data_IF_123426759089
#
_entry.id   IF_123426759089
#
_cell.length_a   1.000
_cell.length_b   1.000
_cell.length_c   1.000
_cell.angle_alpha   90.00
_cell.angle_beta   90.00
_cell.angle_gamma   90.00
#
_symmetry.space_group_name_H-M   'P 1'
#
loop_
_entity.id
_entity.type
_entity.pdbx_description
1 polymer ?
#
# COMPACT_ATOMS: atom_id res chain seq x y z
N UNK A 1 -16.33 1.32 -20.24
CA UNK A 1 -15.89 1.92 -21.78
C UNK A 1 -14.62 2.49 -22.05
N UNK A 2 -13.40 2.29 -22.33
CA UNK A 2 -12.15 3.19 -22.35
C UNK A 2 -12.34 4.20 -23.70
N UNK A 3 -12.72 5.26 -23.70
CA UNK A 3 -12.41 5.99 -24.44
C UNK A 3 -10.81 6.00 -25.15
N UNK A 4 -11.34 5.17 -26.23
CA UNK A 4 -9.87 4.81 -27.27
C UNK A 4 -9.29 5.96 -27.84
N UNK A 5 -9.83 7.24 -27.55
CA UNK A 5 -9.83 8.56 -28.44
C UNK A 5 -9.30 9.73 -27.98
N UNK A 6 -8.63 9.48 -26.45
CA UNK A 6 -8.13 10.47 -25.72
C UNK A 6 -6.58 10.32 -26.34
N UNK A 7 -5.86 11.61 -26.73
CA UNK A 7 -4.26 11.37 -27.35
C UNK A 7 -3.54 11.32 -25.98
N UNK A 8 -2.39 10.89 -26.51
CA UNK A 8 -1.53 10.54 -25.55
C UNK A 8 -0.58 11.45 -24.89
N UNK A 9 -0.65 11.97 -23.88
CA UNK A 9 -0.35 13.19 -23.04
C UNK A 9 0.67 12.94 -21.66
N UNK A 10 2.03 13.52 -21.51
CA UNK A 10 2.36 12.90 -20.12
C UNK A 10 2.58 14.27 -19.37
N UNK A 11 2.90 14.01 -18.05
CA UNK A 11 2.70 15.42 -17.48
C UNK A 11 3.80 16.27 -17.55
N UNK A 12 3.96 17.75 -17.78
CA UNK A 12 5.53 18.57 -17.99
C UNK A 12 6.46 18.88 -16.51
N UNK A 13 5.63 18.03 -15.19
CA UNK A 13 6.56 18.12 -14.21
C UNK A 13 6.82 17.17 -13.19
N UNK A 14 5.59 15.91 -13.84
CA UNK A 14 6.50 14.16 -13.16
C UNK A 14 6.15 13.51 -14.67
N UNK A 15 6.07 12.21 -14.21
CA UNK A 15 6.12 10.96 -15.15
C UNK A 15 4.22 10.41 -15.42
N UNK A 16 3.31 10.97 -14.87
CA UNK A 16 1.94 10.26 -15.17
C UNK A 16 1.69 11.13 -16.40
N UNK A 17 1.03 9.95 -16.80
CA UNK A 17 0.00 10.09 -18.23
C UNK A 17 -0.48 9.66 -18.39
N UNK A 18 -2.06 9.70 -19.98
CA UNK A 18 -2.92 9.35 -20.23
C UNK A 18 -3.46 7.86 -19.62
N UNK A 19 -2.59 6.92 -19.66
CA UNK A 19 -2.73 5.67 -19.21
C UNK A 19 -3.63 5.53 -17.62
N UNK A 20 -3.84 6.64 -17.11
CA UNK A 20 -4.46 7.43 -16.16
C UNK A 20 -5.74 7.55 -16.66
N UNK A 21 -6.44 6.87 -16.76
CA UNK A 21 -8.15 7.39 -17.50
C UNK A 21 -8.61 8.50 -16.92
N UNK A 22 -8.24 8.52 -15.52
CA UNK A 22 -9.00 10.16 -14.90
C UNK A 22 -7.70 11.13 -14.74
N UNK A 23 -6.77 11.02 -15.08
CA UNK A 23 -5.69 11.93 -15.20
C UNK A 23 -6.35 13.66 -15.93
N UNK A 24 -6.07 14.77 -15.19
CA UNK A 24 -6.18 15.65 -16.49
C UNK A 24 -4.96 16.57 -16.04
N UNK A 25 -5.01 17.26 -17.32
CA UNK A 25 -3.90 18.16 -17.10
C UNK A 25 -4.30 19.58 -17.35
N UNK A 26 -3.79 21.14 -16.65
CA UNK A 26 -3.97 22.71 -16.78
C UNK A 26 -3.42 22.92 -17.99
N UNK A 27 -3.50 24.29 -18.49
CA UNK A 27 -3.08 24.81 -20.08
C UNK A 27 -1.31 24.45 -19.73
N UNK A 28 -0.58 24.56 -18.76
CA UNK A 28 1.10 24.01 -19.08
C UNK A 28 0.76 22.69 -19.04
N UNK A 29 0.24 21.84 -19.44
CA UNK A 29 0.51 20.41 -19.29
C UNK A 29 0.68 19.54 -17.94
N UNK A 30 0.52 20.29 -16.96
CA UNK A 30 0.23 19.85 -15.77
C UNK A 30 -0.67 19.31 -15.21
N UNK A 31 -0.03 17.83 -14.65
CA UNK A 31 -1.40 16.69 -14.06
C UNK A 31 -1.69 17.56 -12.64
N UNK A 32 -3.16 16.89 -12.75
CA UNK A 32 -3.87 17.42 -11.15
C UNK A 32 -2.96 16.88 -10.14
N UNK A 33 -2.85 15.27 -10.13
CA UNK A 33 -1.64 14.53 -8.79
C UNK A 33 -0.88 15.69 -9.08
N UNK A 34 0.32 16.76 -9.25
CA UNK A 34 1.08 17.53 -9.41
C UNK A 34 0.32 18.69 -8.54
N UNK A 35 -0.80 19.59 -9.50
CA UNK A 35 -1.10 20.41 -8.83
C UNK A 35 -1.88 20.52 -7.15
N UNK A 36 -2.57 19.44 -6.71
CA UNK A 36 -2.82 18.73 -5.52
C UNK A 36 -2.17 18.74 -4.46
N UNK A 37 -0.85 18.05 -5.00
CA UNK A 37 0.42 18.02 -4.28
C UNK A 37 1.41 19.23 -3.67
N UNK A 38 1.28 20.18 -4.61
CA UNK A 38 1.56 22.02 -4.43
C UNK A 38 0.86 22.74 -4.16
N UNK A 39 -0.62 22.26 -3.88
CA UNK A 39 -1.84 23.25 -3.42
C UNK A 39 -2.13 22.95 -2.07
N UNK A 40 -1.98 21.52 -1.68
CA UNK A 40 -2.76 21.00 -0.87
C UNK A 40 -1.82 20.09 0.34
N UNK A 41 -0.57 18.87 -0.11
CA UNK A 41 0.16 18.36 0.24
C UNK A 41 1.09 18.88 1.17
N UNK A 42 2.27 19.58 0.18
CA UNK A 42 3.08 20.01 0.64
C UNK A 42 3.09 21.25 1.62
N UNK A 43 2.39 22.11 1.30
CA UNK A 43 2.20 22.97 2.55
C UNK A 43 2.26 22.51 4.06
N UNK A 44 0.91 21.50 4.45
CA UNK A 44 0.97 20.86 5.51
C UNK A 44 1.86 20.26 5.98
N UNK A 45 2.83 19.40 4.89
CA UNK A 45 3.75 18.41 5.28
C UNK A 45 5.27 19.03 5.85
N UNK A 46 5.58 20.38 4.94
CA UNK A 46 6.16 21.55 5.13
C UNK A 46 6.04 21.74 6.74
N UNK A 47 4.76 22.01 7.31
CA UNK A 47 4.70 22.96 8.47
C UNK A 47 4.57 22.26 9.31
N UNK A 48 4.42 20.45 9.55
CA UNK A 48 4.39 19.24 10.31
C UNK A 48 6.57 19.47 10.52
N UNK A 49 7.29 19.61 9.63
CA UNK A 49 8.89 19.66 9.39
C UNK A 49 9.25 20.75 10.43
N UNK A 50 8.56 21.98 9.61
CA UNK A 50 8.95 23.04 11.08
C UNK A 50 8.38 23.36 12.12
N UNK A 51 7.60 22.16 12.54
CA UNK A 51 7.23 22.33 13.89
C UNK A 51 8.46 20.91 15.41
N UNK A 52 9.03 21.80 15.23
CA UNK A 52 10.45 20.44 16.59
C UNK A 52 9.84 19.87 17.42
N UNK A 53 8.63 20.56 17.64
CA UNK A 53 8.26 19.75 19.06
C UNK A 53 6.85 18.76 18.79
N UNK A 54 6.81 18.55 17.44
CA UNK A 54 5.51 17.66 17.05
C UNK A 54 5.87 16.77 17.27
N UNK A 55 6.85 15.62 17.57
CA UNK A 55 7.03 14.27 17.55
C UNK A 55 7.36 14.13 18.94
N UNK A 56 7.78 14.62 19.63
CA UNK A 56 7.77 14.60 21.01
C UNK A 56 6.24 14.70 21.79
N UNK A 57 5.72 15.96 21.04
CA UNK A 57 3.96 16.18 21.91
C UNK A 57 3.52 15.00 21.31
N UNK A 58 3.93 14.47 20.44
CA UNK A 58 2.78 13.15 19.60
C UNK A 58 3.26 11.75 20.30
N UNK A 59 4.33 11.66 20.87
CA UNK A 59 5.00 10.60 21.84
C UNK A 59 4.19 10.78 22.82
N UNK A 60 4.24 12.32 23.54
CA UNK A 60 4.01 12.06 25.13
C UNK A 60 2.18 11.98 25.23
N UNK A 61 1.62 12.24 23.99
CA UNK A 61 0.10 12.00 23.81
C UNK A 61 -0.29 10.42 23.67
N UNK A 62 1.15 9.68 22.87
CA UNK A 62 0.24 8.01 22.74
C UNK A 62 0.84 7.14 23.85
N UNK A 63 1.82 7.73 24.75
CA UNK A 63 2.30 7.32 26.16
C UNK A 63 1.23 7.53 26.80
N UNK A 64 0.00 8.53 27.27
CA UNK A 64 -0.36 9.02 27.43
C UNK A 64 -1.76 8.24 27.40
N UNK A 65 -2.04 8.24 26.36
CA UNK A 65 -3.36 7.19 25.91
C UNK A 65 -2.97 6.00 26.13
N UNK A 66 -1.68 5.34 26.49
CA UNK A 66 -1.69 4.01 26.81
C UNK A 66 -1.36 3.62 28.02
N UNK A 67 -1.47 4.53 29.18
CA UNK A 67 -0.86 4.24 30.53
C UNK A 67 -1.51 3.06 30.74
N UNK A 68 -0.60 2.07 31.80
CA UNK A 68 -1.23 0.42 32.13
C UNK A 68 -0.78 -0.06 31.11
N UNK A 69 -0.89 0.03 30.02
CA UNK A 69 -0.98 -1.02 28.78
C UNK A 69 0.79 -1.81 28.50
N UNK A 70 0.86 -2.88 28.21
CA UNK A 70 2.15 -3.40 27.71
C UNK A 70 2.75 -2.44 26.35
N UNK A 71 2.35 -2.16 25.90
CA UNK A 71 2.99 -1.70 24.46
C UNK A 71 1.64 0.17 24.39
N UNK A 72 2.78 0.80 24.02
CA UNK A 72 1.99 1.99 23.26
C UNK A 72 1.17 2.20 21.91
N UNK A 73 1.74 1.60 21.10
CA UNK A 73 1.34 1.42 20.24
C UNK A 73 1.64 0.32 19.45
N UNK A 74 0.83 0.05 18.10
CA UNK A 74 1.27 -1.25 16.91
C UNK A 74 1.84 -0.99 15.38
N UNK A 75 2.93 -1.52 15.43
CA UNK A 75 3.31 -0.85 13.71
C UNK A 75 3.33 -2.17 13.02
N UNK A 76 2.41 -2.16 11.80
CA UNK A 76 2.93 -3.02 10.75
C UNK A 76 3.90 -3.11 10.20
N UNK A 77 4.77 -3.93 9.86
CA UNK A 77 5.54 -4.37 9.57
C UNK A 77 6.21 -5.84 7.97
N UNK A 78 6.48 -4.81 7.00
CA UNK A 78 6.61 -5.65 5.79
C UNK A 78 7.85 -5.91 5.64
N UNK A 79 8.87 -5.78 6.59
CA UNK A 79 10.75 -5.61 5.97
C UNK A 79 11.13 -4.64 4.91
N UNK A 80 10.09 -3.93 4.59
CA UNK A 80 10.44 -2.63 3.84
C UNK A 80 11.05 -1.26 4.14
N UNK A 81 11.74 -0.62 3.81
CA UNK A 81 12.77 0.46 4.21
C UNK A 81 11.63 1.49 4.89
N UNK A 82 10.70 1.81 4.82
CA UNK A 82 9.41 2.77 5.81
C UNK A 82 9.17 1.97 7.02
N UNK A 83 8.45 1.03 6.59
CA UNK A 83 8.29 0.24 8.16
C UNK A 83 9.41 0.04 8.95
N UNK A 84 10.66 -0.81 8.88
CA UNK A 84 11.68 -0.88 9.07
C UNK A 84 12.13 0.60 9.61
N UNK A 85 12.54 1.72 9.39
CA UNK A 85 12.48 3.03 9.51
C UNK A 85 11.49 3.54 10.85
N UNK A 86 10.38 3.12 10.61
CA UNK A 86 9.56 3.82 12.03
C UNK A 86 9.42 2.72 12.98
N UNK A 87 9.54 1.89 12.84
CA UNK A 87 10.32 1.36 13.78
C UNK A 87 11.76 2.08 14.69
N UNK A 88 12.84 2.08 13.88
CA UNK A 88 13.69 3.15 14.88
C UNK A 88 13.03 4.09 15.26
N UNK A 89 12.49 5.06 14.57
CA UNK A 89 11.38 6.56 15.17
C UNK A 89 10.76 6.25 16.29
N UNK A 90 9.88 5.46 16.18
CA UNK A 90 9.16 4.88 17.58
C UNK A 90 9.70 4.51 18.85
N UNK A 91 10.50 3.31 18.44
CA UNK A 91 11.29 2.77 19.95
C UNK A 91 12.59 3.69 20.17
N UNK A 92 13.36 4.59 19.21
CA UNK A 92 14.52 5.50 19.67
C UNK A 92 14.67 7.03 19.81
N UNK A 93 13.58 7.39 18.57
CA UNK A 93 13.58 9.10 18.75
C UNK A 93 12.01 9.49 19.71
N UNK A 94 10.95 8.90 19.45
CA UNK A 94 9.71 8.69 20.37
C UNK A 94 10.07 7.91 21.64
N UNK A 95 11.05 7.30 21.41
CA UNK A 95 11.03 6.43 22.96
C UNK A 95 9.40 5.29 23.43
N UNK A 96 8.96 5.31 22.37
CA UNK A 96 7.82 4.35 22.25
C UNK A 96 8.56 2.49 22.98
N UNK A 97 7.41 2.08 23.39
CA UNK A 97 7.15 0.88 23.38
C UNK A 97 6.43 -0.09 22.67
N UNK A 98 6.71 0.02 21.59
CA UNK A 98 5.72 -0.89 19.99
C UNK A 98 5.90 -2.35 20.09
N UNK A 99 4.76 -3.04 19.96
CA UNK A 99 4.54 -4.09 19.53
C UNK A 99 4.64 -4.24 17.52
N UNK A 100 5.38 -4.74 17.39
CA UNK A 100 5.73 -4.99 15.89
C UNK A 100 4.36 -6.33 15.41
N UNK A 101 3.68 -6.19 14.44
CA UNK A 101 2.66 -6.73 13.60
C UNK A 101 3.17 -7.06 12.19
N UNK A 102 2.99 -8.75 11.93
CA UNK A 102 3.79 -9.03 10.80
C UNK A 102 2.62 -9.33 10.05
N UNK A 103 1.96 -10.04 8.73
CA UNK A 103 1.69 -10.62 8.66
C UNK A 103 2.31 -11.59 7.46
N UNK A 104 1.82 -12.81 7.32
CA UNK A 104 2.41 -13.82 6.47
C UNK A 104 1.58 -14.00 5.46
N UNK A 105 1.68 -13.66 4.08
CA UNK A 105 0.31 -14.56 3.31
C UNK A 105 0.53 -15.13 2.36
N UNK A 106 1.92 -15.77 2.97
CA UNK A 106 2.59 -17.00 2.24
C UNK A 106 2.96 -16.37 0.98
N UNK A 107 3.18 -15.81 0.35
CA UNK A 107 3.93 -14.75 -0.62
C UNK A 107 5.63 -14.25 -0.26
N UNK A 108 6.19 -13.76 1.30
CA UNK A 108 6.85 -12.93 1.32
C UNK A 108 8.23 -13.56 1.33
N UNK A 109 9.59 -12.78 0.69
CA UNK A 109 10.93 -12.77 -0.11
C UNK A 109 11.49 -13.22 1.58
N UNK A 110 12.38 -14.29 1.53
CA UNK A 110 13.23 -14.25 2.82
C UNK A 110 13.91 -13.73 3.37
N UNK A 111 14.58 -12.89 2.24
CA UNK A 111 15.24 -11.51 2.59
C UNK A 111 14.34 -10.24 3.64
N UNK A 112 13.33 -10.24 2.97
CA UNK A 112 12.03 -9.29 3.79
C UNK A 112 12.06 -10.13 5.52
N UNK A 113 11.96 -10.96 5.85
CA UNK A 113 11.30 -11.81 6.70
C UNK A 113 12.77 -11.79 8.03
N UNK A 114 14.14 -11.97 7.09
CA UNK A 114 15.16 -11.80 7.81
C UNK A 114 15.40 -10.28 7.76
N UNK A 115 14.85 -9.29 7.04
CA UNK A 115 14.89 -7.56 7.52
C UNK A 115 14.18 -7.24 8.95
N UNK A 116 13.20 -8.27 8.92
CA UNK A 116 12.23 -7.56 10.01
C UNK A 116 12.78 -8.31 11.43
N UNK A 117 13.02 -9.81 10.96
CA UNK A 117 13.79 -10.16 12.67
C UNK A 117 15.49 -9.79 12.81
N UNK A 118 16.09 -9.24 11.93
CA UNK A 118 17.30 -7.92 12.49
C UNK A 118 16.65 -6.91 13.02
N UNK A 119 15.44 -6.01 12.69
CA UNK A 119 14.88 -4.81 13.22
C UNK A 119 14.96 -4.92 14.75
N UNK A 120 13.65 -6.05 14.52
CA UNK A 120 13.17 -6.67 15.97
C UNK A 120 14.00 -6.96 16.84
N UNK A 121 15.03 -7.91 16.33
CA UNK A 121 16.00 -8.33 17.38
C UNK A 121 17.22 -7.20 18.27
N UNK A 122 17.43 -6.13 17.19
CA UNK A 122 18.21 -4.40 17.16
C UNK A 122 17.64 -3.36 17.71
N UNK A 123 16.32 -3.56 17.85
CA UNK A 123 15.88 -2.48 18.51
C UNK A 123 15.27 -3.34 19.98
N UNK A 124 15.28 -4.40 20.06
CA UNK A 124 14.75 -5.11 21.36
C UNK A 124 12.99 -5.14 21.20
N UNK A 125 12.53 -5.87 19.98
CA UNK A 125 11.07 -5.38 20.07
C UNK A 125 10.60 -6.44 20.56
N UNK A 126 8.70 -6.73 20.87
CA UNK A 126 8.06 -7.85 20.96
C UNK A 126 7.57 -7.51 19.12
N UNK A 127 7.30 -9.09 18.94
CA UNK A 127 6.46 -8.91 17.35
C UNK A 127 5.86 -10.18 17.60
N UNK A 128 4.47 -10.05 16.66
CA UNK A 128 3.41 -10.56 16.56
C UNK A 128 3.29 -11.17 15.08
N UNK A 129 2.95 -11.87 14.67
CA UNK A 129 3.25 -12.93 13.10
C UNK A 129 1.38 -13.34 13.20
N UNK A 130 0.58 -12.96 12.19
CA UNK A 130 -0.21 -13.38 11.67
C UNK A 130 -0.06 -14.30 10.66
N UNK A 131 -0.57 -15.38 10.32
CA UNK A 131 -0.32 -16.20 9.43
C UNK A 131 -1.83 -16.41 9.10
N UNK A 132 -2.13 -16.16 7.52
CA UNK A 132 -2.91 -16.68 6.80
C UNK A 132 -3.29 -17.70 6.23
N UNK A 133 -4.18 -18.29 7.01
CA UNK A 133 -4.35 -19.80 6.07
C UNK A 133 -4.08 -19.36 4.74
N UNK A 134 -3.02 -20.82 4.61
CA UNK A 134 -2.93 -20.59 2.84
C UNK A 134 -4.20 -20.99 1.77
N UNK A 135 -4.95 -22.28 2.26
CA UNK A 135 -5.90 -22.35 1.27
C UNK A 135 -7.04 -21.57 1.38
N UNK A 136 -7.05 -20.44 2.31
CA UNK A 136 -7.78 -19.63 2.12
C UNK A 136 -7.86 -18.44 1.30
N UNK A 137 -6.16 -18.22 1.06
CA UNK A 137 -5.56 -16.95 0.83
C UNK A 137 -5.18 -17.58 -0.85
N UNK A 138 -4.89 -18.87 -1.20
CA UNK A 138 -5.10 -19.31 -2.44
C UNK A 138 -6.09 -19.53 -3.33
N UNK A 139 -7.21 -19.77 -2.60
CA UNK A 139 -8.55 -19.56 -3.02
C UNK A 139 -9.01 -18.08 -3.33
N UNK A 140 -8.86 -17.43 -2.69
CA UNK A 140 -9.10 -15.76 -3.30
C UNK A 140 -8.29 -15.60 -4.34
N UNK A 141 -7.23 -15.53 -4.21
CA UNK A 141 -5.90 -15.29 -4.88
C UNK A 141 -6.64 -15.75 -6.42
N UNK A 142 -7.34 -16.88 -6.40
CA UNK A 142 -7.48 -17.86 -7.65
C UNK A 142 -8.87 -17.21 -8.18
N UNK A 143 -9.84 -16.40 -7.48
CA UNK A 143 -10.58 -16.14 -7.78
C UNK A 143 -10.83 -14.47 -7.78
N UNK A 144 -9.83 -13.78 -7.50
CA UNK A 144 -9.44 -12.54 -8.15
C UNK A 144 -8.66 -12.56 -9.65
N UNK A 145 -7.85 -13.80 -9.69
CA UNK A 145 -7.28 -13.89 -11.25
C UNK A 145 -8.41 -14.17 -12.15
N UNK A 146 -9.18 -15.06 -11.55
CA UNK A 146 -10.72 -15.27 -12.51
C UNK A 146 -11.82 -14.19 -12.37
N UNK A 147 -11.61 -13.58 -12.10
CA UNK A 147 -12.14 -11.69 -11.95
C UNK A 147 -12.02 -10.79 -12.84
N UNK A 148 -10.59 -11.35 -13.86
CA UNK A 148 -9.99 -10.29 -14.62
C UNK A 148 -10.04 -9.05 -14.13
N UNK A 149 -10.22 -8.42 -13.19
CA UNK A 149 -9.65 -7.39 -12.32
C UNK A 149 -8.44 -6.88 -12.22
N UNK A 150 -7.63 -5.24 -12.62
CA UNK A 150 -6.84 -5.08 -12.49
C UNK A 150 -5.89 -5.48 -10.84
N UNK A 151 -6.95 -5.28 -10.14
CA UNK A 151 -6.25 -5.08 -8.72
C UNK A 151 -6.14 -6.43 -8.01
N UNK A 152 -4.72 -7.50 -8.30
CA UNK A 152 -4.73 -8.82 -8.24
C UNK A 152 -4.12 -8.87 -6.65
N UNK A 153 -3.57 -8.02 -5.84
CA UNK A 153 -2.93 -7.75 -4.50
C UNK A 153 -3.74 -7.56 -3.39
N UNK A 154 -5.39 -7.24 -3.83
CA UNK A 154 -6.28 -6.98 -3.12
C UNK A 154 -6.30 -8.17 -1.85
N UNK A 155 -6.31 -9.70 -2.68
CA UNK A 155 -6.30 -10.48 -0.74
C UNK A 155 -5.30 -10.48 -0.34
N UNK A 156 -4.31 -9.87 -0.84
CA UNK A 156 -2.56 -9.82 0.14
C UNK A 156 -3.01 -8.48 1.17
N UNK A 157 -3.12 -7.34 0.75
CA UNK A 157 -3.48 -6.04 0.87
C UNK A 157 -4.74 -5.99 1.90
N UNK A 158 -5.55 -6.79 1.32
CA UNK A 158 -7.15 -6.71 2.82
C UNK A 158 -6.68 -7.39 3.92
N UNK A 159 -5.39 -8.96 3.42
CA UNK A 159 -5.36 -9.39 4.67
C UNK A 159 -4.82 -8.85 5.72
N UNK A 160 -3.58 -7.87 5.43
CA UNK A 160 -3.28 -7.09 6.11
C UNK A 160 -3.88 -5.49 6.68
N UNK A 161 -4.71 -4.51 5.65
CA UNK A 161 -5.66 -3.64 6.07
C UNK A 161 -6.61 -4.35 7.20
N UNK A 162 -6.95 -5.51 7.40
CA UNK A 162 -7.40 -6.23 8.10
C UNK A 162 -7.49 -6.63 8.97
N UNK A 163 -6.03 -7.05 8.80
CA UNK A 163 -5.56 -7.62 10.30
C UNK A 163 -4.84 -7.29 11.97
N UNK A 164 -4.30 -6.08 10.91
CA UNK A 164 -3.68 -5.01 11.94
C UNK A 164 -4.65 -4.27 13.25
N UNK A 165 -5.75 -3.99 12.36
CA UNK A 165 -6.66 -2.93 13.23
C UNK A 165 -7.58 -4.06 14.05
N UNK A 166 -7.68 -5.30 13.75
CA UNK A 166 -8.59 -6.55 14.19
C UNK A 166 -7.70 -6.75 15.31
N UNK A 167 -6.09 -6.92 15.17
CA UNK A 167 -5.56 -7.48 16.17
C UNK A 167 -5.19 -6.22 17.22
N UNK A 168 -4.70 -4.63 16.73
CA UNK A 168 -4.91 -3.77 17.60
C UNK A 168 -6.38 -3.58 18.67
N UNK A 169 -7.72 -3.63 18.10
CA UNK A 169 -8.66 -3.83 19.31
C UNK A 169 -8.42 -5.62 19.68
N UNK A 170 -7.82 -6.49 19.46
CA UNK A 170 -8.28 -7.62 20.36
C UNK A 170 -7.38 -7.23 21.84
N UNK A 171 -5.52 -6.68 21.45
CA UNK A 171 -4.65 -6.66 22.42
C UNK A 171 -5.18 -5.01 23.21
N UNK A 172 -6.23 -4.67 22.96
CA UNK A 172 -6.51 -3.54 23.79
C UNK A 172 -5.92 -1.76 22.91
N UNK A 173 -4.79 -1.96 22.26
CA UNK A 173 -4.05 -0.91 21.66
C UNK A 173 -5.13 0.03 20.96
N UNK A 174 -5.13 1.19 20.90
CA UNK A 174 -5.51 2.60 19.99
C UNK A 174 -5.01 2.94 19.29
N UNK A 175 -3.66 2.89 19.67
CA UNK A 175 -2.95 3.80 18.54
C UNK A 175 -1.99 2.29 17.56
N UNK A 176 -2.62 2.60 16.22
CA UNK A 176 -2.11 2.14 15.14
C UNK A 176 -1.20 3.17 14.54
N UNK A 177 -0.02 1.86 14.05
CA UNK A 177 1.17 3.42 13.07
C UNK A 177 1.18 1.88 11.87
N UNK A 178 1.52 2.52 10.44
CA UNK A 178 1.77 2.43 9.49
C UNK A 178 2.74 3.35 8.95
N UNK A 179 3.80 2.31 8.00
CA UNK A 179 5.13 3.26 7.33
C UNK A 179 4.56 3.70 6.63
N UNK A 180 3.58 3.79 6.34
CA UNK A 180 2.99 5.22 4.73
C UNK A 180 3.26 6.72 5.72
N UNK A 181 3.63 7.29 4.79
CA UNK A 181 3.94 8.95 4.99
C UNK A 181 3.43 9.35 3.84
N UNK A 182 2.77 10.77 4.28
CA UNK A 182 1.85 11.16 3.62
C UNK A 182 2.65 11.80 1.83
N UNK A 183 3.83 12.21 2.35
CA UNK A 183 4.76 12.44 1.44
C UNK A 183 4.94 11.85 0.03
N UNK A 184 5.30 10.87 -0.05
CA UNK A 184 6.02 9.80 -1.70
C UNK A 184 4.38 9.14 -1.96
N UNK A 185 3.27 8.85 -1.17
CA UNK A 185 2.26 8.33 -1.51
C UNK A 185 0.93 8.78 -1.83
N UNK A 186 1.13 10.28 -2.47
CA UNK A 186 0.45 11.34 -3.35
C UNK A 186 -0.56 10.62 -4.45
N UNK A 187 0.27 10.32 -5.18
CA UNK A 187 -0.52 9.78 -6.58
C UNK A 187 -1.22 8.04 -6.71
N UNK A 188 -1.83 8.00 -6.96
CA UNK A 188 -2.76 6.77 -6.59
C UNK A 188 -3.79 6.97 -8.01
N UNK A 189 -3.33 5.84 -8.83
CA UNK A 189 -4.30 5.95 -10.09
C UNK A 189 -5.60 5.37 -9.47
N UNK A 190 -6.79 6.18 -10.07
CA UNK A 190 -8.26 5.87 -9.69
C UNK A 190 -9.09 5.20 -9.96
N UNK A 191 -8.51 4.43 -11.10
CA UNK A 191 -9.34 3.38 -11.85
C UNK A 191 -9.02 1.86 -11.58
N UNK A 192 -7.73 1.87 -11.35
CA UNK A 192 -7.35 0.44 -11.59
C UNK A 192 -7.45 -0.07 -9.81
N UNK A 193 -7.59 0.75 -8.77
CA UNK A 193 -7.56 0.26 -7.48
C UNK A 193 -8.89 1.01 -6.41
N UNK A 194 -9.36 -0.35 -6.29
CA UNK A 194 -10.70 -0.86 -5.75
C UNK A 194 -10.34 -0.16 -3.94
N UNK A 195 -10.76 0.47 -3.25
CA UNK A 195 -10.56 0.49 -2.00
C UNK A 195 -10.53 -0.77 -0.98
N UNK A 196 -9.59 -1.15 -0.22
CA UNK A 196 -9.16 -1.85 0.42
C UNK A 196 -10.11 -2.58 1.63
N UNK A 197 -10.77 -1.85 1.90
CA UNK A 197 -11.83 -1.68 2.86
C UNK A 197 -13.78 -2.30 1.98
N UNK A 198 -13.42 -2.20 0.51
CA UNK A 198 -14.72 -3.16 -0.05
C UNK A 198 -14.75 -4.07 -0.06
N UNK A 199 -15.23 -4.59 1.42
CA UNK A 199 -15.54 -6.05 1.36
C UNK A 199 -16.64 -6.84 0.90
N UNK A 200 -17.47 -5.52 0.07
CA UNK A 200 -18.71 -6.28 -0.74
C UNK A 200 -18.31 -6.61 -2.09
N UNK A 201 -17.24 -5.97 -2.89
CA UNK A 201 -16.71 -6.59 -4.09
C UNK A 201 -15.46 -7.51 -3.86
N UNK A 202 -14.93 -7.75 -2.81
CA UNK A 202 -14.06 -9.31 -2.16
C UNK A 202 -15.17 -10.53 -2.12
N UNK A 203 -16.20 -10.08 -1.64
CA UNK A 203 -17.43 -11.29 -1.13
C UNK A 203 -18.08 -11.57 -2.81
N UNK A 204 -18.44 -10.54 -3.24
CA UNK A 204 -19.19 -11.05 -4.32
C UNK A 204 -17.98 -11.99 -6.05
N UNK A 205 -16.71 -11.46 -5.60
CA UNK A 205 -15.64 -12.22 -6.56
C UNK A 205 -15.52 -13.41 -5.87
N UNK A 206 -15.54 -13.86 -4.57
CA UNK A 206 -15.10 -14.60 -4.23
C UNK A 206 -16.48 -15.98 -4.34
N UNK A 207 -17.67 -15.43 -3.97
CA UNK A 207 -18.94 -16.49 -4.07
C UNK A 207 -18.88 -16.66 -5.74
N UNK A 208 -18.44 -15.84 -6.34
CA UNK A 208 -18.79 -16.19 -7.93
C UNK A 208 -17.09 -17.50 -8.34
N UNK A 209 -16.35 -17.04 -7.88
CA UNK A 209 -14.62 -17.56 -8.33
C UNK A 209 -14.83 -18.94 -7.27
N UNK A 210 -14.59 -18.62 -6.10
CA UNK A 210 -14.28 -19.16 -5.02
C UNK A 210 -14.59 -20.46 -4.77
N UNK A 211 -14.44 -21.74 -4.17
CA UNK A 211 -14.25 -22.59 -4.22
C UNK A 211 -14.01 -23.12 -2.18
N UNK A 212 -13.58 -22.21 -1.53
CA UNK A 212 -13.68 -22.41 -0.13
C UNK A 212 -14.10 -21.45 0.68
N UNK A 213 -14.81 -21.54 2.02
CA UNK A 213 -15.45 -20.76 2.66
C UNK A 213 -14.11 -20.14 3.14
N UNK A 214 -14.35 -18.67 3.61
CA UNK A 214 -13.38 -17.71 4.61
C UNK A 214 -13.41 -17.73 5.74
N UNK A 215 -12.80 -18.85 6.82
CA UNK A 215 -13.47 -18.96 8.11
C UNK A 215 -12.16 -18.27 8.65
N UNK A 216 -11.19 -18.09 8.08
CA UNK A 216 -9.96 -17.35 9.03
C UNK A 216 -9.48 -16.44 8.29
N UNK A 217 -9.85 -16.22 7.44
CA UNK A 217 -9.02 -15.20 6.45
C UNK A 217 -9.58 -13.60 7.34
N UNK A 218 -8.61 -13.05 7.51
CA UNK A 218 -9.21 -11.39 8.26
C UNK A 218 -10.02 -10.34 7.07
N UNK A 219 -11.09 -10.46 7.54
CA UNK A 219 -11.65 -9.54 7.26
C UNK A 219 -12.28 -7.97 7.69
N UNK A 220 -12.69 -7.40 6.96
CA UNK A 220 -12.85 -5.76 7.48
C UNK A 220 -13.54 -5.16 6.87
N UNK A 221 -14.80 -4.73 6.66
CA UNK A 221 -15.64 -3.77 5.73
C UNK A 221 -15.38 -2.77 6.06
N UNK A 222 -16.02 -1.65 5.48
CA UNK A 222 -16.21 -0.13 5.24
C UNK A 222 -16.40 0.22 6.79
N UNK A 223 -17.98 -0.09 7.49
CA UNK A 223 -18.29 0.52 8.53
C UNK A 223 -17.39 0.37 9.59
N UNK A 224 -16.77 -1.11 9.42
CA UNK A 224 -16.61 -1.71 10.24
C UNK A 224 -15.11 -0.33 10.87
N UNK A 225 -14.25 -0.18 9.52
CA UNK A 225 -12.71 0.62 9.17
C UNK A 225 -13.06 2.38 9.56
N UNK A 226 -13.65 2.24 9.07
CA UNK A 226 -13.88 4.08 9.21
C UNK A 226 -14.75 4.95 10.20
N UNK A 227 -15.92 3.77 11.20
CA UNK A 227 -16.82 4.32 11.57
C UNK A 227 -16.48 3.40 13.29
N UNK A 228 -16.70 2.35 13.20
CA UNK A 228 -16.37 1.39 14.37
C UNK A 228 -14.87 1.29 14.92
N UNK A 229 -13.97 1.34 14.41
CA UNK A 229 -12.61 1.40 15.01
C UNK A 229 -11.90 2.74 15.20
N UNK A 230 -12.23 3.87 14.67
CA UNK A 230 -12.01 5.20 15.26
C UNK A 230 -12.85 5.59 16.40
N UNK A 231 -14.15 5.69 15.73
CA UNK A 231 -15.58 6.09 16.82
C UNK A 231 -15.42 4.83 18.02
N UNK A 232 -15.77 3.92 17.87
CA UNK A 232 -16.33 3.47 19.18
C UNK A 232 -15.08 2.70 19.68
N UNK A 233 -13.91 2.39 18.99
CA UNK A 233 -12.71 2.17 20.10
C UNK A 233 -11.93 3.11 19.87
N UNK A 234 -11.58 4.14 19.53
CA UNK A 234 -11.04 5.16 19.86
C UNK A 234 -9.29 5.17 19.18
N UNK A 235 -9.75 4.30 17.78
CA UNK A 235 -8.43 4.12 17.23
C UNK A 235 -7.86 5.33 16.14
N UNK A 236 -6.91 5.61 16.92
CA UNK A 236 -5.88 6.36 15.87
C UNK A 236 -4.86 6.11 15.31
N UNK A 237 -4.47 6.65 13.70
CA UNK A 237 -3.67 6.41 12.87
C UNK A 237 -2.86 7.73 13.00
N UNK A 238 -1.39 7.23 13.38
CA UNK A 238 -0.35 8.41 13.27
C UNK A 238 0.80 8.16 12.24
N UNK A 239 0.86 8.99 11.22
CA UNK A 239 2.34 9.02 10.34
C UNK A 239 3.52 9.64 11.03
N UNK A 240 4.32 9.06 11.46
CA UNK A 240 5.68 9.79 12.82
C UNK A 240 6.48 9.82 11.30
N UNK A 241 6.63 9.43 10.23
CA UNK A 241 7.46 9.42 9.43
C UNK A 241 7.24 11.13 8.45
N UNK A 242 6.10 11.72 8.74
CA UNK A 242 5.54 12.82 8.01
C UNK A 242 6.53 13.85 9.09
N UNK A 243 6.51 13.92 10.56
CA UNK A 243 7.17 14.31 11.48
C UNK A 243 8.77 14.53 11.17
N UNK A 244 9.69 13.67 10.49
CA UNK A 244 10.96 13.64 10.49
C UNK A 244 11.11 13.84 8.97
N UNK A 245 12.61 14.17 8.98
CA UNK A 245 13.20 14.71 7.57
C UNK A 245 13.43 13.08 7.10
N UNK A 246 12.98 12.69 6.15
CA UNK A 246 12.59 11.51 5.59
C UNK A 246 13.58 11.76 3.87
N UNK A 247 14.56 10.59 4.10
CA UNK A 247 15.19 10.72 2.01
C UNK A 247 15.35 9.08 2.00
N UNK A 248 14.54 8.74 1.45
CA UNK A 248 14.70 7.08 1.32
C UNK A 248 16.10 6.65 1.21
N UNK A 249 16.67 7.18 0.55
CA UNK A 249 18.33 6.54 -0.02
C UNK A 249 19.36 6.89 1.78
N UNK A 250 19.19 7.79 2.26
CA UNK A 250 19.69 8.14 2.85
C UNK A 250 19.49 6.76 4.43
N UNK A 251 18.37 6.79 4.85
CA UNK A 251 17.29 5.78 5.42
C UNK A 251 17.75 4.44 5.07
N UNK A 252 17.48 4.17 3.69
CA UNK A 252 18.55 2.61 3.05
C UNK A 252 19.78 2.46 3.75
N UNK A 253 20.43 3.37 3.43
CA UNK A 253 22.05 3.42 3.69
C UNK A 253 22.14 3.15 5.41
N UNK A 254 21.47 4.29 6.33
CA UNK A 254 21.15 4.43 7.60
C UNK A 254 20.68 2.57 8.24
N UNK A 255 19.93 1.85 7.85
CA UNK A 255 19.67 0.82 8.03
C UNK A 255 20.24 -0.09 7.57
N UNK A 256 20.99 -0.14 6.77
CA UNK A 256 22.25 -0.75 6.27
C UNK A 256 23.29 -1.41 7.19
N UNK A 257 23.83 0.10 7.79
CA UNK A 257 25.29 0.17 8.85
C UNK A 257 24.53 -0.11 9.96
N UNK A 258 23.30 0.60 10.42
CA UNK A 258 23.00 0.00 11.54
C UNK A 258 22.24 -1.14 12.63
N UNK A 259 21.37 -1.56 11.08
CA UNK A 259 20.45 -3.05 11.90
C UNK A 259 21.00 -3.99 10.55
N UNK A 260 21.95 -3.98 9.44
CA UNK A 260 22.03 -5.30 8.62
C UNK A 260 21.09 -5.05 7.81
N UNK A 261 19.89 -4.33 7.44
CA UNK A 261 19.02 -4.52 6.57
C UNK A 261 19.38 -4.71 5.39
N UNK A 262 18.69 -5.64 4.48
CA UNK A 262 19.42 -5.72 2.99
C UNK A 262 18.41 -4.94 2.22
N UNK A 263 18.50 -4.56 1.13
CA UNK A 263 18.03 -4.39 0.30
C UNK A 263 17.93 -5.10 -0.69
N UNK A 264 16.54 -4.99 -1.71
CA UNK A 264 15.99 -5.51 -2.80
C UNK A 264 15.66 -4.58 -3.70
N UNK A 265 15.97 -4.98 -4.87
CA UNK A 265 16.01 -4.11 -6.44
C UNK A 265 15.13 -3.34 -6.09
N UNK A 266 13.77 -2.79 -6.08
CA UNK A 266 12.42 -2.15 -6.08
C UNK A 266 12.09 -2.30 -4.93
N UNK A 267 10.65 -0.80 -5.19
CA UNK A 267 9.45 -0.75 -4.06
C UNK A 267 8.88 -1.93 -4.59
N UNK A 268 8.67 -2.86 -3.42
CA UNK A 268 7.34 -3.51 -3.32
C UNK A 268 8.07 -5.07 -3.58
N UNK A 269 9.34 -5.06 -3.84
CA UNK A 269 9.84 -6.33 -4.55
C UNK A 269 10.58 -7.18 -2.86
N UNK A 270 9.35 -6.94 -1.96
CA UNK A 270 9.98 -7.75 -0.75
C UNK A 270 8.98 -9.27 -1.00
N UNK A 271 8.27 -9.49 -1.79
CA UNK A 271 6.87 -9.89 -2.35
C UNK A 271 6.84 -10.53 -3.34
N UNK A 272 7.58 -11.90 -3.94
CA UNK A 272 7.33 -12.72 -4.80
C UNK A 272 5.87 -12.46 -5.94
N UNK A 273 4.68 -12.73 -5.32
CA UNK A 273 3.62 -12.31 -6.25
C UNK A 273 3.41 -10.94 -6.46
N UNK A 274 3.82 -9.78 -5.81
CA UNK A 274 3.77 -8.28 -6.03
C UNK A 274 4.54 -7.78 -6.87
N UNK A 275 5.82 -8.31 -7.33
CA UNK A 275 6.50 -7.98 -8.16
C UNK A 275 6.61 -8.50 -9.36
N UNK A 276 5.53 -9.83 -9.52
CA UNK A 276 5.19 -10.51 -11.37
C UNK A 276 4.04 -9.34 -11.28
N UNK A 277 3.01 -9.03 -10.20
CA UNK A 277 1.97 -9.03 -10.57
C UNK A 277 1.87 -6.91 -10.88
N UNK A 278 3.04 -6.38 -10.68
CA UNK A 278 3.42 -4.80 -10.95
C UNK A 278 4.19 -4.67 -11.76
N UNK A 279 5.13 -5.33 -11.80
CA UNK A 279 6.50 -5.70 -12.75
C UNK A 279 5.93 -6.12 -14.46
N UNK A 280 5.42 -7.23 -14.32
CA UNK A 280 4.30 -8.30 -15.81
C UNK A 280 3.05 -8.02 -15.71
N UNK A 281 2.48 -8.42 -14.94
CA UNK A 281 0.75 -8.94 -14.61
C UNK A 281 0.02 -7.23 -15.21
N UNK A 282 0.18 -6.32 -14.90
CA UNK A 282 -0.44 -4.85 -14.72
C UNK A 282 0.09 -4.50 -16.27
N UNK A 283 1.27 -4.12 -16.38
CA UNK A 283 1.81 -3.51 -17.68
C UNK A 283 1.34 -4.54 -18.94
N UNK A 284 1.48 -5.50 -18.94
CA UNK A 284 1.36 -6.56 -20.36
C UNK A 284 -0.37 -6.77 -20.47
N UNK A 285 -1.21 -6.69 -19.46
CA UNK A 285 -2.46 -7.18 -19.31
C UNK A 285 -3.45 -6.02 -19.51
N UNK A 286 -2.67 -4.96 -18.84
CA UNK A 286 -4.03 -3.14 -18.62
C UNK A 286 -3.22 -2.43 -19.12
N UNK A 287 -1.50 -2.70 -19.77
CA UNK A 287 -1.10 -1.26 -20.04
C UNK A 287 -0.26 -0.43 -18.73
N UNK A 288 -0.65 -0.84 -17.80
CA UNK A 288 -0.47 -0.15 -16.59
C UNK A 288 1.04 -0.40 -16.08
N UNK A 289 1.68 0.85 -16.14
CA UNK A 289 2.76 1.05 -15.23
C UNK A 289 2.94 1.66 -14.01
N UNK A 290 3.20 0.85 -13.07
CA UNK A 290 3.42 1.53 -11.53
C UNK A 290 4.46 2.13 -11.08
N UNK A 291 5.61 2.22 -12.30
CA UNK A 291 6.46 2.52 -12.06
C UNK A 291 6.19 4.43 -12.12
N UNK A 292 5.20 4.82 -12.66
CA UNK A 292 4.92 6.31 -12.77
C UNK A 292 4.56 6.69 -11.75
N UNK A 293 3.95 5.64 -11.03
CA UNK A 293 3.60 6.67 -9.62
C UNK A 293 4.47 6.74 -8.81
N UNK A 294 4.98 5.49 -8.63
CA UNK A 294 6.09 5.67 -7.76
C UNK A 294 7.63 6.65 -8.05
N UNK A 295 7.67 6.95 -9.24
CA UNK A 295 8.99 8.24 -9.67
C UNK A 295 8.38 9.48 -9.43
N UNK A 296 6.73 9.02 -10.11
CA UNK A 296 6.10 11.10 -9.89
C UNK A 296 6.14 11.42 -8.66
N UNK A 297 5.94 10.52 -7.62
CA UNK A 297 6.43 10.75 -6.02
C UNK A 297 7.48 11.12 -5.66
N UNK A 298 8.50 10.51 -6.63
CA UNK A 298 9.97 10.65 -5.86
C UNK A 298 10.38 11.99 -6.10
N UNK A 299 10.05 12.40 -7.65
CA UNK A 299 9.65 13.94 -7.98
C UNK A 299 9.61 14.78 -7.52
N UNK A 300 8.09 14.73 -6.98
CA UNK A 300 7.73 15.54 -6.25
C UNK A 300 8.20 15.71 -4.64
N UNK A 301 8.35 14.57 -4.47
CA UNK A 301 9.41 14.45 -2.76
C UNK A 301 10.68 15.18 -3.23
N UNK A 302 11.11 15.83 -4.55
CA UNK A 302 12.55 16.06 -4.59
C UNK A 302 14.08 15.11 -4.83
N UNK A 303 13.08 14.14 -4.90
CA UNK A 303 14.22 13.01 -4.65
C UNK A 303 14.85 11.93 -5.83
N UNK A 304 14.04 12.51 -6.75
CA UNK A 304 14.21 11.86 -8.26
C UNK A 304 14.49 13.20 -9.25
N UNK A 305 14.87 13.39 -9.98
CA UNK A 305 14.65 14.43 -11.49
C UNK A 305 13.58 13.49 -12.46
N UNK A 306 12.99 14.67 -13.33
CA UNK A 306 12.13 13.86 -14.31
C UNK A 306 12.65 13.21 -15.27
N UNK A 307 14.42 13.70 -15.27
CA UNK A 307 14.91 12.57 -16.61
C UNK A 307 15.46 11.71 -15.85
N UNK A 308 15.87 11.62 -15.12
CA UNK A 308 16.14 10.24 -14.13
C UNK A 308 15.06 9.54 -14.54
N UNK A 309 13.73 9.54 -13.70
CA UNK A 309 12.35 8.73 -13.83
C UNK A 309 12.15 7.98 -15.26
N UNK A 310 12.44 9.04 -16.46
CA UNK A 310 12.19 9.11 -17.78
C UNK A 310 13.13 7.95 -18.47
N UNK A 311 14.07 8.16 -18.03
CA UNK A 311 15.42 7.18 -18.34
C UNK A 311 15.44 5.85 -17.46
N UNK A 312 14.82 5.94 -16.32
CA UNK A 312 14.26 4.48 -15.42
C UNK A 312 13.14 3.80 -16.66
N UNK A 313 12.17 4.21 -16.60
CA UNK A 313 10.97 3.89 -17.27
C UNK A 313 11.29 4.00 -18.99
N UNK A 314 12.36 3.40 -19.52
CA UNK A 314 12.36 2.47 -20.74
C UNK A 314 13.40 1.51 -20.71
N UNK A 315 13.81 1.29 -19.01
CA UNK A 315 14.14 0.07 -18.74
C UNK A 315 13.07 -1.00 -18.17
N UNK A 316 13.71 -2.06 -18.88
CA UNK A 316 12.32 -2.96 -18.30
C UNK A 316 12.26 -2.90 -17.28
N UNK A 317 10.56 -3.19 -16.72
CA UNK A 317 10.20 -2.83 -15.27
C UNK A 317 10.68 -4.08 -14.53
N UNK A 318 10.97 -5.34 -15.24
CA UNK A 318 11.31 -7.15 -14.62
C UNK A 318 12.40 -7.50 -15.44
N UNK A 319 13.18 -8.04 -15.04
CA UNK A 319 14.26 -8.78 -15.66
C UNK A 319 13.49 -10.11 -16.13
N UNK A 320 13.37 -10.40 -17.28
CA UNK A 320 12.94 -11.43 -18.30
C UNK A 320 12.78 -12.79 -17.60
N UNK A 321 13.75 -13.34 -17.39
CA UNK A 321 14.62 -14.30 -17.03
C UNK A 321 13.83 -14.65 -15.21
N UNK A 322 13.84 -14.15 -15.07
CA UNK A 322 13.50 -14.02 -13.16
C UNK A 322 11.71 -13.56 -13.32
N UNK A 323 11.27 -12.82 -14.61
CA UNK A 323 9.84 -12.90 -14.49
C UNK A 323 9.18 -14.25 -14.79
N UNK A 324 9.74 -14.96 -15.88
CA UNK A 324 9.36 -16.40 -16.37
C UNK A 324 9.02 -17.31 -15.28
N UNK A 325 10.23 -17.41 -14.02
CA UNK A 325 11.10 -17.89 -12.97
C UNK A 325 9.55 -17.66 -11.81
N UNK A 326 9.34 -16.32 -11.71
CA UNK A 326 8.24 -15.93 -10.81
C UNK A 326 6.65 -16.62 -11.20
N UNK A 327 6.72 -16.56 -12.71
CA UNK A 327 5.22 -16.97 -12.68
C UNK A 327 4.77 -18.25 -13.15
N UNK A 328 5.92 -18.89 -13.29
CA UNK A 328 6.34 -20.49 -13.24
C UNK A 328 5.63 -20.89 -11.76
N UNK A 329 6.63 -19.94 -10.71
CA UNK A 329 6.76 -20.85 -9.29
C UNK A 329 5.04 -20.41 -8.99
N UNK A 330 4.31 -19.50 -8.92
CA UNK A 330 3.04 -18.39 -8.52
C UNK A 330 2.30 -19.53 -9.51
N UNK A 331 2.27 -19.73 -10.79
CA UNK A 331 1.01 -20.96 -11.14
C UNK A 331 1.45 -22.00 -10.29
N UNK A 332 2.51 -23.21 -10.03
CA UNK A 332 2.47 -24.21 -9.19
C UNK A 332 2.58 -24.13 -8.23
N UNK A 333 2.23 -22.90 -7.41
CA UNK A 333 2.06 -22.44 -6.19
C UNK A 333 0.48 -22.64 -5.68
N UNK A 334 0.08 -21.70 -6.75
CA UNK A 334 -1.47 -21.91 -6.92
C UNK A 334 -2.33 -22.65 -7.70
N UNK A 335 -1.62 -23.79 -7.80
CA UNK A 335 -2.09 -25.39 -8.13
C UNK A 335 -2.56 -25.19 -9.39
N UNK A 336 -2.13 -24.55 -10.65
CA UNK A 336 -2.41 -24.48 -12.03
C UNK A 336 -1.01 -24.83 -12.88
N UNK A 337 -1.15 -25.44 -13.75
CA UNK A 337 -0.16 -25.58 -15.17
C UNK A 337 -0.21 -24.14 -15.44
N UNK A 338 1.18 -24.12 -16.61
CA UNK A 338 1.69 -22.71 -16.88
C UNK A 338 0.58 -22.63 -18.21
N UNK A 339 -0.11 -23.24 -18.78
CA UNK A 339 -1.06 -22.91 -19.79
C UNK A 339 -2.60 -22.51 -19.41
N UNK A 340 -2.52 -23.18 -18.22
CA UNK A 340 -4.08 -22.67 -17.24
C UNK A 340 -3.48 -21.24 -16.78
N UNK A 341 -2.66 -21.20 -16.43
CA UNK A 341 -1.87 -19.68 -15.74
C UNK A 341 -1.95 -18.70 -16.65
N UNK A 342 -1.54 -19.12 -17.91
CA UNK A 342 -1.40 -17.82 -19.26
C UNK A 342 -3.08 -18.03 -19.56
N UNK A 343 -3.78 -18.78 -20.06
CA UNK A 343 -5.13 -19.05 -20.05
C UNK A 343 -5.90 -17.97 -19.46
N UNK A 344 -5.49 -17.74 -17.90
CA UNK A 344 -6.35 -16.52 -17.28
C UNK A 344 -5.87 -15.57 -17.30
N UNK A 345 -4.35 -15.50 -17.62
CA UNK A 345 -3.70 -14.18 -17.83
C UNK A 345 -4.14 -13.67 -18.92
N UNK A 346 -4.61 -14.17 -19.94
CA UNK A 346 -5.22 -14.15 -21.71
C UNK A 346 -6.43 -13.54 -21.37
N UNK A 347 -7.03 -13.61 -20.66
CA UNK A 347 -8.75 -13.46 -20.14
C UNK A 347 -9.22 -12.29 -20.65
N UNK A 348 -10.67 -12.04 -20.94
CA UNK A 348 -11.16 -10.57 -21.51
C UNK A 348 -11.22 -9.41 -20.08
N UNK A 349 -10.83 -8.32 -19.85
CA UNK A 349 -10.30 -7.55 -18.88
C UNK A 349 -11.70 -6.74 -18.18
N UNK A 350 -11.50 -6.99 -17.08
CA UNK A 350 -12.97 -6.22 -16.09
C UNK A 350 -12.45 -5.74 -15.02
N UNK A 351 -13.46 -4.66 -14.58
CA UNK A 351 -12.83 -3.47 -13.67
C UNK A 351 -13.75 -3.63 -12.35
N UNK A 352 -13.92 -3.20 -11.54
CA UNK A 352 -14.37 -3.09 -10.32
C UNK A 352 -16.60 -3.40 -10.63
N UNK A 353 -16.67 -2.51 -11.51
CA UNK A 353 -17.93 -2.42 -12.22
C UNK A 353 -18.69 -3.23 -12.06
N UNK A 354 -17.73 -4.51 -12.96
CA UNK A 354 -18.65 -5.78 -13.24
C UNK A 354 -18.60 -6.59 -11.78
N UNK A 355 -18.67 -5.85 -11.09
CA UNK A 355 -18.83 -6.61 -9.29
C UNK A 355 -19.43 -5.82 -8.78
N UNK A 356 -20.32 -6.61 -7.43
CA UNK A 356 -20.58 -5.89 -6.42
C UNK A 356 -20.04 -4.93 -5.67
N UNK A 357 -20.02 -3.80 -5.63
CA UNK A 357 -19.40 -2.71 -5.22
C UNK A 357 -19.43 -1.74 -3.80
N UNK A 358 -18.97 -1.19 -2.95
CA UNK A 358 -19.30 0.15 -2.36
C UNK A 358 -18.79 1.45 -2.79
N UNK A 359 -18.63 1.37 -4.13
CA UNK A 359 -18.26 2.52 -5.21
C UNK A 359 -19.40 3.84 -4.74
N UNK A 360 -20.55 3.24 -5.08
CA UNK A 360 -21.69 4.00 -4.67
C UNK A 360 -21.66 4.85 -3.17
N UNK A 361 -21.94 3.70 -2.62
CA UNK A 361 -21.62 4.67 -1.31
C UNK A 361 -20.59 5.41 -0.84
N UNK A 362 -19.36 5.21 -1.57
CA UNK A 362 -18.18 5.96 -1.54
C UNK A 362 -18.24 7.47 -1.77
N UNK A 363 -18.92 7.34 -3.01
CA UNK A 363 -18.79 8.73 -3.96
C UNK A 363 -20.15 9.53 -2.71
N UNK A 364 -21.19 8.62 -2.50
CA UNK A 364 -22.07 9.60 -1.92
C UNK A 364 -21.77 10.17 -0.05
N UNK A 365 -20.43 9.21 0.73
CA UNK A 365 -19.80 9.79 1.53
C UNK A 365 -18.94 11.05 1.44
N UNK A 366 -18.23 11.07 0.28
CA UNK A 366 -17.56 11.96 -0.26
C UNK A 366 -18.49 13.58 -0.39
N UNK A 367 -19.11 13.40 -1.23
CA UNK A 367 -20.11 14.54 -1.57
C UNK A 367 -20.94 14.63 -0.32
N UNK A 368 -21.27 14.68 0.60
CA UNK A 368 -21.37 14.70 2.24
C UNK A 368 -20.35 15.39 2.65
N UNK A 369 -19.67 14.75 3.00
CA UNK A 369 -17.77 15.28 3.67
C UNK A 369 -17.79 16.70 2.61
N UNK A 370 -17.80 16.32 1.17
CA UNK A 370 -17.36 18.31 1.11
C UNK A 370 -18.28 18.86 0.94
N UNK A 371 -19.58 18.33 1.14
CA UNK A 371 -20.80 19.38 1.51
C UNK A 371 -20.58 20.01 3.24
N UNK A 372 -20.26 19.16 4.28
CA UNK A 372 -19.42 19.30 5.21
C UNK A 372 -18.24 20.43 5.71
N UNK A 373 -17.55 20.32 4.45
CA UNK A 373 -16.37 21.37 4.56
C UNK A 373 -15.35 20.05 5.31
N UNK A 374 -15.64 19.20 5.48
CA UNK A 374 -14.82 17.75 6.05
C UNK A 374 -13.52 17.63 5.54
N UNK A 375 -13.86 17.39 4.07
CA UNK A 375 -13.01 16.65 2.91
C UNK A 375 -12.78 18.16 1.27
N UNK A 376 -11.84 18.26 1.77
CA UNK A 376 -11.08 19.24 0.68
C UNK A 376 -10.43 18.35 -0.60
N UNK A 377 -10.09 17.07 -0.63
CA UNK A 377 -9.27 16.48 -1.76
C UNK A 377 -10.61 15.90 -2.70
N UNK A 378 -10.31 16.14 -3.91
CA UNK A 378 -11.31 15.32 -4.88
C UNK A 378 -10.71 14.03 -5.04
N UNK A 379 -11.73 13.11 -4.09
CA UNK A 379 -11.41 11.25 -4.73
C UNK A 379 -12.28 11.10 -6.24
N UNK A 380 -11.25 10.39 -6.97
CA UNK A 380 -11.42 9.98 -7.94
C UNK A 380 -11.92 8.60 -8.44
#
# INVERSE_FOLDING_TARGET
>A
MNDTHRPYQRCTNCVMDTSDSAITFDEHGVCDFCNDFYQNIQPSWQDKLKDPDLLRRTAEQIKAASKGRKYDCIIGMSGGVDSSYLCYVAKELMGLNPLVYSVDTGWNLNVAVENIERIVKALDLDMYTEVVDWNEMKDLQLAFFKSQVPYQDMPQDHSIFAGLPNYAVKSGSQNVRTGANSDPACIRPPEVWVYLDDLKMIRDIHHKFGTRPLKTFPLCGMVKYRVYYPIFKGMKRVAPLDMVEYNKEKVKLFLQEHFGWQPYENKHYENVFTRFYEGYYLPHKFGYDKRKCYFSNEILAGTMTREEALAELEQPPYDPQQMEEDKAYIAKKLGLTAEEFQTIIDGENKTFRDYRNSWGLIQFGTVVLRALGVEKKKFR
#
